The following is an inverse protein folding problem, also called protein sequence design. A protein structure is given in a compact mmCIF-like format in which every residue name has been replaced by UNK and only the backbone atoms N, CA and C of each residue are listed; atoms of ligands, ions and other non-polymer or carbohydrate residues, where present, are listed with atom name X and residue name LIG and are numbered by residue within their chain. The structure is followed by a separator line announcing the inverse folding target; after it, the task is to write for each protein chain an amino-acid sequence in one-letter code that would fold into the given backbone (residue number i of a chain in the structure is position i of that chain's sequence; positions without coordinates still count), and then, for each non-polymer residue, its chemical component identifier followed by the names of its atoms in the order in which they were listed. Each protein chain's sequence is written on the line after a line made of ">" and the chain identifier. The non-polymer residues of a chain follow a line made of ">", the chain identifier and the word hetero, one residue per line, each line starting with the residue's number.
data_IF_118955393330
#
_entry.id   IF_118955393330
#
_cell.length_a   1.000
_cell.length_b   1.000
_cell.length_c   1.000
_cell.angle_alpha   90.00
_cell.angle_beta   90.00
_cell.angle_gamma   90.00
#
_symmetry.space_group_name_H-M   'P 1'
#
loop_
_entity.id
_entity.type
_entity.pdbx_description
1 polymer ?
#
# COMPACT_ATOMS: atom_id res chain seq x y z
N UNK A 1 -30.09 -9.56 2.21
CA UNK A 1 -28.87 -9.20 2.65
C UNK A 1 -27.52 -9.72 2.48
N UNK A 2 -27.33 -9.87 0.88
CA UNK A 2 -26.40 -10.07 0.20
C UNK A 2 -25.74 -8.70 -0.51
N UNK A 3 -26.14 -7.86 -0.51
CA UNK A 3 -25.35 -6.32 -1.58
C UNK A 3 -24.53 -6.34 0.05
N UNK A 4 -25.24 -5.81 1.00
CA UNK A 4 -24.82 -4.86 2.16
C UNK A 4 -23.67 -5.38 2.07
N UNK A 5 -22.52 -7.29 2.36
CA UNK A 5 -22.22 -7.87 3.18
C UNK A 5 -21.08 -7.53 1.48
N UNK A 6 -21.27 -7.45 0.17
CA UNK A 6 -20.15 -7.38 -1.07
C UNK A 6 -20.08 -5.47 -0.70
N UNK A 7 -20.79 -4.74 -0.55
CA UNK A 7 -20.32 -3.32 -0.50
C UNK A 7 -18.89 -3.61 0.98
N UNK A 8 -19.62 -3.69 1.66
CA UNK A 8 -18.66 -3.86 3.02
C UNK A 8 -17.48 -4.46 2.12
N UNK A 9 -17.00 -5.61 1.97
CA UNK A 9 -15.92 -6.24 1.77
C UNK A 9 -14.89 -5.42 1.08
N UNK A 10 -15.48 -4.80 -0.60
CA UNK A 10 -15.48 -3.78 -1.42
C UNK A 10 -14.86 -2.71 -0.37
N UNK A 11 -15.60 -2.12 0.50
CA UNK A 11 -14.90 -0.99 1.20
C UNK A 11 -13.15 -1.03 1.93
N UNK A 12 -13.22 -2.23 2.44
CA UNK A 12 -12.01 -2.97 3.19
C UNK A 12 -11.24 -3.34 2.59
N UNK A 13 -11.35 -3.92 1.12
CA UNK A 13 -10.20 -4.01 0.17
C UNK A 13 -9.92 -2.44 -0.24
N UNK A 14 -10.83 -1.60 -0.71
CA UNK A 14 -10.39 -0.48 -0.78
C UNK A 14 -9.21 0.31 0.15
N UNK A 15 -10.11 0.39 1.12
CA UNK A 15 -8.85 0.74 2.43
C UNK A 15 -7.31 0.53 2.29
N UNK A 16 -7.26 -0.93 2.31
CA UNK A 16 -5.99 -1.36 2.03
C UNK A 16 -5.12 -1.25 0.99
N UNK A 17 -6.09 -0.77 -0.15
CA UNK A 17 -5.36 -0.43 -1.28
C UNK A 17 -4.83 0.85 -1.33
N UNK A 18 -5.69 1.83 -0.51
CA UNK A 18 -5.57 3.28 -0.82
C UNK A 18 -4.65 3.35 0.43
N UNK A 19 -4.08 2.50 0.93
CA UNK A 19 -3.32 2.87 2.55
C UNK A 19 -2.09 2.44 1.96
N UNK A 20 -1.63 1.70 0.88
CA UNK A 20 -0.36 1.10 0.14
C UNK A 20 -0.20 2.16 -0.69
N UNK A 21 -1.21 2.81 -1.66
CA UNK A 21 -0.86 3.60 -2.45
C UNK A 21 -0.55 5.04 -1.67
N UNK A 22 -0.87 5.85 -0.78
CA UNK A 22 -0.77 6.64 0.42
C UNK A 22 0.43 6.32 0.78
N UNK A 23 1.51 5.57 0.43
CA UNK A 23 3.50 5.35 0.46
C UNK A 23 4.12 5.46 -0.37
N UNK A 24 3.40 6.08 -2.27
CA UNK A 24 4.17 5.87 -3.31
C UNK A 24 5.27 6.91 -3.41
N UNK A 25 4.91 8.18 -2.87
CA UNK A 25 5.71 9.44 -2.59
C UNK A 25 6.76 9.10 -1.62
N UNK A 26 7.07 8.38 -0.58
CA UNK A 26 7.73 8.36 0.04
C UNK A 26 8.69 7.02 -0.17
N UNK A 27 8.10 6.16 -1.21
CA UNK A 27 8.84 4.74 -1.89
C UNK A 27 9.52 5.35 -3.27
N UNK A 28 9.20 6.46 -4.04
CA UNK A 28 9.81 6.87 -4.93
C UNK A 28 11.33 7.46 -4.38
N UNK A 29 11.30 7.93 -3.23
CA UNK A 29 12.70 8.42 -2.46
C UNK A 29 13.74 7.21 -2.47
N UNK A 30 12.93 6.63 -2.12
CA UNK A 30 14.15 4.84 -1.92
C UNK A 30 14.80 4.76 -3.03
N UNK A 31 16.16 4.14 -3.41
CA UNK A 31 17.02 3.98 -4.30
C UNK A 31 16.47 2.95 -4.98
N UNK A 32 16.12 2.04 -4.03
CA UNK A 32 15.33 0.73 -4.93
C UNK A 32 13.66 0.70 -5.32
N UNK A 33 13.18 1.95 -4.59
CA UNK A 33 11.85 2.34 -4.63
C UNK A 33 11.08 2.30 -6.27
N UNK A 34 12.08 2.03 -7.47
CA UNK A 34 11.50 2.05 -8.84
C UNK A 34 10.68 0.78 -9.21
N UNK A 35 10.98 -0.68 -9.02
CA UNK A 35 10.38 -1.73 -8.99
C UNK A 35 8.97 -2.21 -8.25
N UNK A 36 9.29 -1.55 -6.67
CA UNK A 36 8.08 -1.46 -6.22
C UNK A 36 6.86 -0.44 -6.87
N UNK A 37 7.45 0.59 -7.42
CA UNK A 37 6.10 1.62 -7.88
C UNK A 37 5.82 0.97 -9.79
N UNK A 38 6.33 -0.13 -10.06
CA UNK A 38 5.95 -0.99 -11.23
C UNK A 38 4.36 -1.53 -10.84
N UNK A 39 4.48 -1.90 -9.61
CA UNK A 39 3.48 -3.01 -8.74
C UNK A 39 2.70 -1.59 -8.34
N UNK A 40 2.82 -0.50 -7.94
CA UNK A 40 1.56 0.59 -7.43
C UNK A 40 0.99 0.69 -8.51
N UNK A 41 1.37 1.09 -9.81
CA UNK A 41 0.71 1.01 -10.88
C UNK A 41 -0.40 -0.51 -11.71
N UNK A 42 -0.08 -1.34 -11.44
CA UNK A 42 -1.12 -2.32 -11.39
C UNK A 42 -2.00 -2.31 -10.10
N UNK A 43 -1.87 -2.30 -8.58
CA UNK A 43 -2.56 -2.23 -7.57
C UNK A 43 -3.74 -0.59 -7.91
N UNK A 44 -3.20 0.44 -8.52
CA UNK A 44 -4.27 1.59 -9.24
C UNK A 44 -5.44 1.06 -10.21
N UNK A 45 -4.96 0.44 -11.18
CA UNK A 45 -5.19 -0.73 -12.34
C UNK A 45 -6.50 -1.50 -11.71
N UNK A 46 -5.81 -2.20 -10.44
CA UNK A 46 -7.08 -3.42 -9.84
C UNK A 46 -8.21 -2.47 -8.68
N UNK A 47 -7.45 -1.67 -8.15
CA UNK A 47 -8.86 -0.42 -7.50
C UNK A 47 -9.36 -0.05 -8.31
N UNK A 48 -9.41 0.83 -9.62
CA UNK A 48 -10.50 0.76 -10.59
C UNK A 48 -11.58 -0.38 -10.98
N UNK A 49 -11.32 -1.35 -10.75
CA UNK A 49 -12.05 -2.45 -11.08
C UNK A 49 -12.69 -3.34 -10.18
N UNK A 50 -12.25 -2.68 -8.82
CA UNK A 50 -12.83 -3.56 -7.72
C UNK A 50 -14.57 -3.59 -7.44
N UNK A 51 -15.09 -2.87 -7.63
CA UNK A 51 -16.61 -2.93 -7.85
C UNK A 51 -17.46 -3.74 -8.48
N UNK A 52 -16.29 -4.53 -9.46
CA UNK A 52 -17.10 -5.88 -10.24
C UNK A 52 -16.19 -6.90 -9.75
N UNK A 53 -15.25 -7.34 -8.82
CA UNK A 53 -15.17 -8.43 -8.32
C UNK A 53 -16.11 -9.30 -7.61
N UNK A 54 -15.98 -10.75 -7.62
CA UNK A 54 -16.74 -11.34 -6.83
C UNK A 54 -16.04 -11.62 -5.62
N UNK A 55 -16.13 -10.72 -4.51
CA UNK A 55 -15.32 -11.09 -3.26
C UNK A 55 -15.91 -12.16 -2.17
N UNK A 56 -14.75 -12.44 -1.66
CA UNK A 56 -15.09 -13.73 -0.42
C UNK A 56 -14.37 -13.28 0.53
N UNK A 57 -14.75 -13.67 1.95
CA UNK A 57 -14.14 -12.94 3.28
C UNK A 57 -12.83 -13.38 3.30
N UNK A 58 -12.49 -14.51 3.22
CA UNK A 58 -10.97 -15.29 3.37
C UNK A 58 -10.37 -14.37 2.05
N UNK A 59 -10.39 -13.91 0.91
CA UNK A 59 -9.89 -13.07 0.12
C UNK A 59 -9.89 -11.46 0.29
N UNK A 60 -10.41 -11.21 1.21
CA UNK A 60 -10.28 -10.14 1.50
C UNK A 60 -8.99 -10.02 3.23
N UNK A 61 -9.18 -10.82 4.61
CA UNK A 61 -8.35 -11.07 5.39
C UNK A 61 -7.19 -11.26 4.93
N UNK A 62 -7.05 -12.26 3.53
CA UNK A 62 -5.80 -12.21 2.93
C UNK A 62 -4.79 -10.92 2.57
N UNK A 63 -5.75 -10.22 2.08
CA UNK A 63 -5.43 -8.83 1.14
C UNK A 63 -4.67 -7.69 2.31
N UNK A 64 -5.81 -7.75 3.70
CA UNK A 64 -5.44 -7.26 4.67
C UNK A 64 -4.09 -7.84 5.61
N UNK A 65 -4.01 -9.13 5.44
CA UNK A 65 -2.65 -9.40 6.41
C UNK A 65 -1.25 -9.36 5.40
N UNK A 66 -1.60 -9.24 4.03
CA UNK A 66 -0.97 -8.95 2.86
C UNK A 66 -0.48 -7.82 3.02
N UNK A 67 -1.57 -6.58 3.24
CA UNK A 67 -1.16 -5.41 3.44
C UNK A 67 -0.33 -5.05 4.89
N UNK A 68 -1.09 -5.73 5.84
CA UNK A 68 -0.27 -5.60 7.46
C UNK A 68 1.35 -5.80 6.81
N UNK A 69 1.62 -6.90 6.61
CA UNK A 69 3.33 -7.46 6.23
C UNK A 69 3.85 -6.38 5.39
N UNK A 70 3.44 -6.13 4.48
CA UNK A 70 4.08 -4.89 3.72
C UNK A 70 4.21 -3.32 4.68
N UNK A 71 3.54 -3.07 5.25
CA UNK A 71 3.25 -1.99 6.07
C UNK A 71 4.51 -2.14 7.07
N UNK A 72 4.76 -3.85 7.65
CA UNK A 72 6.05 -3.69 8.20
C UNK A 72 7.16 -3.89 8.02
N UNK A 73 7.33 -4.36 6.69
CA UNK A 73 7.97 -4.61 6.20
C UNK A 73 8.90 -3.19 5.95
N UNK A 74 8.16 -1.87 5.52
CA UNK A 74 8.68 -0.65 4.96
C UNK A 74 9.43 0.13 6.40
N UNK A 75 8.67 -0.21 7.84
CA UNK A 75 9.12 0.64 8.23
C UNK A 75 10.50 0.61 8.37
N UNK A 76 11.57 -0.15 8.46
CA UNK A 76 13.06 -0.45 8.27
C UNK A 76 13.25 0.51 7.38
N UNK A 77 13.41 0.52 5.85
CA UNK A 77 13.55 1.08 4.94
C UNK A 77 13.24 2.91 5.03
N UNK A 78 11.60 3.04 5.37
CA UNK A 78 11.33 4.05 6.18
C UNK A 78 12.18 5.16 6.82
N UNK A 79 12.46 4.12 8.02
CA UNK A 79 12.95 4.93 8.82
C UNK A 79 14.49 5.03 8.14
N UNK A 80 15.35 4.50 7.70
CA UNK A 80 16.27 4.81 6.93
C UNK A 80 16.42 6.07 6.26
N UNK A 81 15.16 6.21 5.48
CA UNK A 81 15.54 7.48 4.60
C UNK A 81 15.02 9.05 5.71
N UNK A 82 13.98 8.40 6.35
CA UNK A 82 14.09 9.87 7.67
C UNK A 82 15.73 10.42 8.53
N UNK A 83 16.45 9.59 8.38
CA UNK A 83 17.39 9.65 9.10
C UNK A 83 18.62 9.75 8.14
N UNK A 84 18.53 10.02 6.94
CA UNK A 84 19.80 10.50 5.66
C UNK A 84 19.10 11.99 5.61
N UNK A 85 18.46 12.04 5.33
CA UNK A 85 17.48 13.53 5.02
C UNK A 85 18.03 14.55 6.57
N UNK A 86 18.43 14.45 7.92
CA UNK A 86 18.48 14.73 8.75
C UNK A 86 19.70 15.13 8.98
N UNK A 87 21.12 14.56 8.33
CA UNK A 87 22.08 15.86 8.34
C UNK A 87 21.93 17.21 7.76
N UNK A 88 21.91 17.96 9.06
CA UNK A 88 22.49 19.44 8.37
C UNK A 88 23.41 19.44 7.98
N UNK A 89 24.27 19.82 6.55
CA UNK A 89 25.71 19.99 5.96
C UNK A 89 25.93 21.27 6.62
N UNK A 90 25.96 21.34 8.01
CA UNK A 90 26.91 22.00 8.72
C UNK A 90 28.55 21.94 8.71
N UNK A 91 29.50 21.38 7.58
CA UNK A 91 30.56 21.26 8.17
C UNK A 91 31.28 22.22 7.10
N UNK A 92 32.08 23.43 7.42
CA UNK A 92 32.91 24.10 6.97
C UNK A 92 33.07 25.19 5.98
#
# INVERSE_FOLDING_TARGET
>A
MKEGKSLHLMFRITNCLQTILELEPQIERLELGKDLLKEFEHLKAFLSKVDHIDLQEDDVERIESATASFLDELKGPLAALERDGSKPRFLQ
#
